data_IF_097959370871
#
_entry.id   IF_097959370871
#
_cell.length_a   1.000
_cell.length_b   1.000
_cell.length_c   1.000
_cell.angle_alpha   90.00
_cell.angle_beta   90.00
_cell.angle_gamma   90.00
#
_symmetry.space_group_name_H-M   'P 1'
#
loop_
_entity.id
_entity.type
_entity.pdbx_description
1 polymer ?
#
# COMPACT_ATOMS: atom_id res chain seq x y z
N UNK A 1 22.79 7.33 -17.05
CA UNK A 1 22.41 8.22 -15.95
C UNK A 1 21.26 8.97 -15.87
N UNK A 2 20.31 9.51 -16.90
CA UNK A 2 19.47 10.02 -17.22
C UNK A 2 18.59 8.81 -16.97
N UNK A 3 18.35 7.72 -17.47
CA UNK A 3 16.83 6.49 -16.68
C UNK A 3 17.35 6.68 -15.69
N UNK A 4 18.36 6.32 -14.86
CA UNK A 4 18.27 6.11 -12.95
C UNK A 4 17.58 7.36 -12.48
N UNK A 5 17.80 8.65 -13.07
CA UNK A 5 17.18 9.85 -12.50
C UNK A 5 15.81 9.76 -12.15
N UNK A 6 15.38 9.25 -14.04
CA UNK A 6 13.89 9.31 -14.22
C UNK A 6 13.21 8.06 -13.30
N UNK A 7 13.74 6.66 -13.27
CA UNK A 7 13.29 5.94 -12.21
C UNK A 7 13.36 6.15 -10.98
N UNK A 8 13.78 7.52 -10.37
CA UNK A 8 13.81 7.51 -8.71
C UNK A 8 13.16 9.39 -9.01
N UNK A 9 13.13 9.80 -9.55
CA UNK A 9 11.68 10.74 -9.70
C UNK A 9 10.26 9.82 -9.21
N UNK A 10 10.23 8.91 -10.88
CA UNK A 10 8.74 8.42 -10.72
C UNK A 10 8.93 7.33 -9.71
N UNK A 11 9.37 6.40 -9.09
CA UNK A 11 9.08 5.98 -7.49
C UNK A 11 9.13 6.93 -6.37
N UNK A 12 9.95 8.03 -6.43
CA UNK A 12 9.47 9.18 -5.09
C UNK A 12 8.18 9.29 -5.55
N UNK A 13 7.41 10.10 -6.66
CA UNK A 13 6.64 10.65 -6.53
C UNK A 13 5.18 9.62 -6.49
N UNK A 14 5.67 8.13 -6.66
CA UNK A 14 4.39 6.72 -6.64
C UNK A 14 4.33 6.47 -4.86
N UNK A 15 6.06 6.59 -4.15
CA UNK A 15 6.08 6.21 -2.79
C UNK A 15 5.13 7.79 -2.04
N UNK A 16 5.46 9.09 -2.91
CA UNK A 16 4.73 10.24 -2.12
C UNK A 16 2.73 9.88 -2.27
N UNK A 17 2.80 9.45 -3.31
CA UNK A 17 1.08 8.94 -3.82
C UNK A 17 0.55 7.71 -2.82
N UNK A 18 1.33 6.67 -2.54
CA UNK A 18 1.24 5.36 -1.58
C UNK A 18 0.91 6.24 -0.13
N UNK A 19 2.01 6.83 0.18
CA UNK A 19 2.20 7.71 1.72
C UNK A 19 1.03 8.44 1.94
N UNK A 20 0.62 9.46 1.28
CA UNK A 20 -0.38 10.25 1.25
C UNK A 20 -1.99 9.96 0.92
N UNK A 21 -1.89 9.31 -0.35
CA UNK A 21 -3.06 9.07 -0.93
C UNK A 21 -3.78 7.83 -0.24
N UNK A 22 -2.82 6.77 0.16
CA UNK A 22 -3.16 5.47 0.84
C UNK A 22 -2.65 5.33 2.24
N UNK A 23 -1.47 5.49 2.99
CA UNK A 23 -1.57 5.41 3.99
C UNK A 23 -1.96 6.38 5.09
N UNK A 24 -1.88 7.74 4.82
CA UNK A 24 -2.79 8.38 5.24
C UNK A 24 -4.12 8.27 6.09
N UNK A 25 -5.07 8.05 4.65
CA UNK A 25 -6.33 7.60 4.81
C UNK A 25 -7.01 6.33 5.43
N UNK A 26 -5.85 5.23 4.84
CA UNK A 26 -5.98 4.07 5.85
C UNK A 26 -5.69 4.03 6.94
N UNK A 27 -5.05 4.55 7.96
CA UNK A 27 -4.36 4.88 9.27
C UNK A 27 -5.77 5.79 9.90
N UNK A 28 -6.36 6.88 9.19
CA UNK A 28 -8.09 7.69 9.37
C UNK A 28 -9.00 6.71 9.96
N UNK A 29 -9.29 5.66 8.53
CA UNK A 29 -9.93 4.66 8.55
C UNK A 29 -9.86 3.19 9.76
N UNK A 30 -8.66 3.25 10.06
CA UNK A 30 -8.72 2.44 11.46
C UNK A 30 -8.71 2.77 12.85
N UNK A 31 -8.63 4.26 13.02
CA UNK A 31 -8.78 4.93 13.89
C UNK A 31 -10.90 4.98 13.84
N UNK A 32 -11.13 5.53 13.10
CA UNK A 32 -12.74 6.04 12.74
C UNK A 32 -13.18 4.16 13.10
N UNK A 33 -12.52 2.76 12.50
CA UNK A 33 -13.11 1.42 12.68
C UNK A 33 -13.36 1.90 14.19
N UNK A 34 -12.21 1.54 14.91
CA UNK A 34 -11.62 1.63 16.46
C UNK A 34 -12.35 2.33 17.25
N UNK A 35 -13.25 3.61 17.12
CA UNK A 35 -13.87 4.21 17.69
C UNK A 35 -15.35 3.83 17.84
N UNK A 36 -15.50 2.95 16.55
CA UNK A 36 -17.54 2.78 16.29
C UNK A 36 -17.59 1.37 17.29
N UNK A 37 -19.15 1.07 17.89
CA UNK A 37 -19.55 0.72 18.60
C UNK A 37 -19.82 -0.77 17.63
N UNK A 38 -19.19 -2.07 18.32
CA UNK A 38 -19.14 -3.64 17.81
C UNK A 38 -19.68 -3.96 16.78
N UNK A 39 -20.87 -3.59 16.48
CA UNK A 39 -21.59 -3.91 15.22
C UNK A 39 -21.95 -2.88 14.12
N UNK A 40 -21.69 -1.55 14.80
CA UNK A 40 -21.45 -0.59 13.39
C UNK A 40 -19.74 -1.08 12.72
N UNK A 41 -18.96 -1.19 13.88
CA UNK A 41 -17.64 -1.23 13.65
C UNK A 41 -17.43 -2.83 12.75
N UNK A 42 -17.93 -3.74 12.17
CA UNK A 42 -18.27 -4.07 11.05
C UNK A 42 -18.43 -3.76 9.48
N UNK A 43 -19.75 -2.78 9.43
CA UNK A 43 -19.57 -2.80 8.66
C UNK A 43 -19.10 -1.45 7.77
N UNK A 44 -18.20 -0.52 9.16
CA UNK A 44 -17.49 0.30 8.70
C UNK A 44 -16.08 0.40 8.84
N UNK A 45 -15.58 -0.96 8.80
CA UNK A 45 -14.49 -1.76 8.44
C UNK A 45 -14.93 -2.44 6.82
N UNK A 46 -15.73 -2.55 6.68
CA UNK A 46 -16.15 -3.79 5.11
C UNK A 46 -15.88 -2.06 4.39
N UNK A 47 -17.02 -0.82 4.73
CA UNK A 47 -16.43 -0.24 3.80
C UNK A 47 -14.88 0.25 3.47
N UNK A 48 -14.38 0.75 4.55
CA UNK A 48 -12.90 1.54 4.70
C UNK A 48 -12.19 0.45 3.99
N UNK A 49 -12.18 -0.97 3.98
CA UNK A 49 -11.16 -2.10 3.07
C UNK A 49 -11.77 -1.44 1.67
N UNK A 50 -12.46 -1.91 1.41
CA UNK A 50 -13.24 -1.00 -0.07
C UNK A 50 -12.78 -0.11 -0.81
N UNK A 51 -12.50 0.88 0.27
CA UNK A 51 -12.15 2.45 0.19
C UNK A 51 -10.92 2.39 -0.27
N UNK A 52 -9.72 1.44 0.99
CA UNK A 52 -8.71 1.14 0.84
C UNK A 52 -8.38 0.74 -0.59
N UNK A 53 -9.18 -0.69 -1.33
CA UNK A 53 -9.39 -1.51 -2.39
C UNK A 53 -8.84 -0.14 -3.37
N UNK A 54 -10.17 0.39 -3.35
CA UNK A 54 -10.12 1.67 -4.50
C UNK A 54 -8.97 2.74 -4.61
N UNK A 55 -8.60 3.17 -3.56
CA UNK A 55 -7.55 3.72 -3.56
C UNK A 55 -5.66 3.15 -4.11
N UNK A 56 -5.76 1.54 -3.57
CA UNK A 56 -4.96 0.94 -4.12
C UNK A 56 -4.87 0.78 -5.56
N UNK A 57 -5.99 0.61 -6.40
CA UNK A 57 -6.60 0.77 -7.74
C UNK A 57 -5.69 1.89 -8.70
N UNK A 58 -6.56 3.46 -7.74
CA UNK A 58 -5.80 4.70 -8.18
C UNK A 58 -3.93 4.96 -8.36
N UNK A 59 -3.83 4.20 -7.34
CA UNK A 59 -2.10 4.32 -6.88
C UNK A 59 -1.22 3.34 -8.05
N UNK A 60 -2.22 2.29 -8.08
CA UNK A 60 -0.78 1.33 -8.76
C UNK A 60 -0.71 1.60 -10.01
N UNK A 61 -1.30 2.12 -11.52
CA UNK A 61 -1.28 3.06 -12.37
C UNK A 61 -0.19 3.65 -12.39
N UNK A 62 -0.01 4.40 -11.55
CA UNK A 62 1.36 5.58 -11.33
C UNK A 62 2.55 4.88 -11.04
N UNK A 63 2.64 3.60 -10.77
CA UNK A 63 4.28 2.97 -10.71
C UNK A 63 5.06 3.08 -12.22
N UNK A 64 6.37 3.63 -11.84
CA UNK A 64 7.07 3.74 -12.89
C UNK A 64 7.35 2.80 -13.64
N UNK A 65 6.81 3.21 -15.06
CA UNK A 65 6.58 2.90 -16.23
C UNK A 65 8.21 2.10 -17.07
N UNK A 66 9.26 3.18 -16.46
CA UNK A 66 10.89 3.20 -17.05
C UNK A 66 10.67 1.74 -16.63
N UNK A 67 10.63 1.60 -15.25
CA UNK A 67 11.22 0.07 -14.54
C UNK A 67 10.43 -1.13 -15.37
N UNK A 68 9.06 -0.94 -15.37
CA UNK A 68 8.47 -2.06 -15.78
C UNK A 68 9.13 -2.16 -17.68
N UNK A 69 9.38 -1.23 -18.65
CA UNK A 69 10.04 -1.47 -19.75
C UNK A 69 11.36 -2.32 -19.28
N UNK A 70 12.22 -1.75 -18.13
CA UNK A 70 13.55 -2.20 -18.19
C UNK A 70 12.83 -3.79 -17.95
N UNK A 71 12.06 -4.17 -17.16
CA UNK A 71 11.63 -5.39 -16.68
C UNK A 71 11.50 -6.37 -17.43
N UNK A 72 10.44 -6.00 -18.80
CA UNK A 72 10.19 -6.37 -19.63
C UNK A 72 11.48 -7.08 -20.70
N UNK A 73 12.56 -6.38 -20.76
CA UNK A 73 13.94 -6.37 -21.14
C UNK A 73 14.62 -7.45 -20.84
N UNK A 74 14.60 -7.50 -19.36
CA UNK A 74 15.82 -7.86 -18.30
C UNK A 74 16.47 -9.52 -18.54
N UNK A 75 15.45 -10.28 -19.75
CA UNK A 75 16.35 -11.77 -20.11
C UNK A 75 17.10 -11.40 -21.36
N UNK A 76 17.15 -9.86 -21.75
CA UNK A 76 17.96 -9.44 -23.09
C UNK A 76 18.98 -8.65 -22.83
N UNK A 77 18.80 -7.51 -22.30
CA UNK A 77 19.94 -6.84 -21.63
C UNK A 77 20.25 -7.11 -20.00
N UNK A 78 21.85 -7.46 -19.98
CA UNK A 78 22.39 -7.47 -18.53
C UNK A 78 22.33 -6.00 -18.01
N UNK A 79 22.21 -4.88 -18.58
CA UNK A 79 22.60 -3.76 -18.42
C UNK A 79 20.92 -3.34 -18.00
N UNK A 80 19.89 -3.44 -18.31
CA UNK A 80 18.38 -3.80 -17.78
C UNK A 80 18.46 -4.61 -16.54
N UNK A 81 19.17 -5.50 -16.35
CA UNK A 81 19.00 -6.19 -15.27
C UNK A 81 19.82 -5.70 -13.82
N UNK A 82 21.15 -5.34 -13.76
CA UNK A 82 21.85 -4.16 -13.00
C UNK A 82 21.16 -3.21 -12.65
N UNK A 83 20.45 -2.11 -13.58
CA UNK A 83 19.49 -1.11 -13.63
C UNK A 83 18.59 -1.23 -12.25
N UNK A 84 17.73 -2.48 -12.54
CA UNK A 84 16.89 -2.67 -11.97
C UNK A 84 16.85 -3.43 -10.78
N UNK A 85 18.12 -4.11 -10.84
CA UNK A 85 18.71 -4.57 -9.15
C UNK A 85 19.17 -3.17 -8.05
N UNK A 86 19.87 -2.14 -8.87
CA UNK A 86 20.07 -0.74 -8.28
C UNK A 86 19.25 -0.16 -7.72
N UNK A 87 18.13 -0.33 -8.37
CA UNK A 87 17.03 0.81 -8.28
C UNK A 87 16.01 -0.29 -7.21
N UNK A 88 15.78 -1.04 -6.91
CA UNK A 88 14.91 -2.18 -6.33
C UNK A 88 15.87 -1.89 -4.78
N UNK A 89 17.42 -2.25 -4.84
CA UNK A 89 17.93 -2.27 -3.64
C UNK A 89 17.90 -0.76 -3.09
N UNK A 90 18.02 0.66 -3.73
CA UNK A 90 18.44 2.13 -3.34
C UNK A 90 16.89 2.38 -3.42
N UNK A 91 15.96 2.36 -3.95
CA UNK A 91 14.61 3.49 -4.02
C UNK A 91 13.32 2.80 -4.15
N UNK A 92 13.54 1.38 -3.88
CA UNK A 92 12.12 0.51 -3.31
C UNK A 92 12.27 0.11 -1.78
N UNK A 93 13.31 0.93 -1.16
CA UNK A 93 13.69 0.91 0.50
C UNK A 93 12.75 1.55 1.20
N UNK A 94 11.85 -0.01 2.13
CA UNK A 94 10.90 -0.05 3.03
C UNK A 94 10.90 1.06 4.13
N UNK A 95 11.73 2.17 4.03
CA UNK A 95 11.53 3.38 4.90
C UNK A 95 10.61 4.32 3.85
N UNK A 96 10.60 4.43 2.57
CA UNK A 96 9.71 5.03 1.86
C UNK A 96 8.87 5.32 2.08
N UNK A 97 8.04 3.60 2.23
CA UNK A 97 6.76 2.99 2.49
C UNK A 97 6.44 2.68 3.39
N UNK A 98 7.06 3.51 4.66
CA UNK A 98 6.56 3.14 6.05
C UNK A 98 5.11 3.75 6.54
N UNK A 99 5.14 5.21 5.99
CA UNK A 99 3.30 5.23 6.57
C UNK A 99 2.41 4.70 5.69
N UNK A 100 2.96 4.06 4.51
CA UNK A 100 1.37 3.30 3.47
C UNK A 100 1.62 2.22 4.38
N UNK A 101 2.63 1.41 4.90
CA UNK A 101 3.11 0.42 5.59
C UNK A 101 1.83 0.28 6.58
N UNK A 102 2.62 1.28 7.68
CA UNK A 102 2.06 1.35 8.84
C UNK A 102 -0.02 1.81 8.57
N UNK A 103 0.17 2.52 7.99
CA UNK A 103 -1.56 2.81 8.24
C UNK A 103 -2.43 1.39 7.31
N UNK A 104 -2.11 0.93 6.12
CA UNK A 104 -2.55 -0.31 6.17
C UNK A 104 -2.66 -1.89 6.69
N UNK A 105 -1.34 -1.59 7.55
CA UNK A 105 -1.32 -2.69 8.89
C UNK A 105 -2.82 -2.61 9.68
N UNK A 106 -2.49 -0.90 10.19
CA UNK A 106 -3.49 -0.48 11.43
C UNK A 106 -5.13 -1.03 10.66
N UNK A 107 -5.10 -0.84 9.65
CA UNK A 107 -6.56 -0.65 9.04
C UNK A 107 -6.98 -2.62 8.96
N UNK A 108 -5.87 -3.31 8.58
CA UNK A 108 -6.03 -4.61 8.68
C UNK A 108 -6.34 -5.05 9.95
N UNK A 109 -5.69 -5.13 10.31
CA UNK A 109 -5.50 -5.29 12.05
C UNK A 109 -6.91 -5.28 12.81
N UNK A 110 -7.59 -3.71 12.57
CA UNK A 110 -8.81 -3.78 13.39
C UNK A 110 -9.90 -4.01 12.57
N UNK A 111 -9.59 -3.81 10.88
CA UNK A 111 -10.65 -5.26 10.72
C UNK A 111 -11.24 -6.43 11.29
N UNK A 112 -9.71 -6.86 11.71
CA UNK A 112 -9.49 -8.68 11.83
C UNK A 112 -10.25 -8.66 13.34
N UNK A 113 -9.53 -7.28 14.52
CA UNK A 113 -10.46 -7.48 15.59
C UNK A 113 -11.59 -7.44 15.19
N UNK A 114 -12.19 -6.78 14.66
CA UNK A 114 -13.83 -6.94 14.62
C UNK A 114 -14.27 -7.42 14.25
N UNK A 115 -14.10 -8.18 13.04
CA UNK A 115 -14.26 -9.62 12.63
C UNK A 115 -14.43 -10.20 13.88
N UNK A 116 -13.30 -10.86 14.32
CA UNK A 116 -13.18 -11.90 15.64
C UNK A 116 -14.04 -11.45 16.64
N UNK A 117 -14.16 -10.54 17.00
CA UNK A 117 -14.83 -10.24 18.42
C UNK A 117 -16.85 -10.29 18.15
N UNK A 118 -17.52 -9.95 16.65
CA UNK A 118 -18.59 -10.25 16.32
C UNK A 118 -18.55 -11.94 16.08
N UNK A 119 -17.32 -12.65 15.51
CA UNK A 119 -17.77 -14.24 15.81
C UNK A 119 -17.84 -14.84 16.91
N UNK A 120 -17.13 -14.13 17.96
CA UNK A 120 -16.87 -15.13 18.99
C UNK A 120 -18.20 -14.77 19.74
N UNK A 121 -18.41 -13.48 19.68
CA UNK A 121 -20.16 -13.14 20.38
C UNK A 121 -21.10 -13.83 19.53
N UNK A 122 -21.01 -14.28 18.56
CA UNK A 122 -21.72 -15.92 17.83
C UNK A 122 -21.93 -16.76 18.26
N UNK A 123 -20.54 -16.52 18.77
CA UNK A 123 -20.48 -18.41 19.10
C UNK A 123 -20.39 -19.00 20.48
N UNK A 124 -20.35 -17.53 21.61
CA UNK A 124 -20.50 -17.46 22.84
C UNK A 124 -21.23 -16.55 23.50
N UNK A 125 -22.71 -16.68 23.34
CA UNK A 125 -23.74 -15.97 23.86
C UNK A 125 -23.60 -15.89 24.96
#
# INVERSE_FOLDING_TARGET
MDELKTIEQELNSWSDILNIAVGAPSLAFALACASLPEYINLIGCAISIAMWISLMAYARPSFSRKLQELRLRQDKDERAREIIKFSEENFLSNYKFSPYLLGSLSLVLVAGYSYLSVLLKLLFP
#
